data_IF_928264477944
#
_entry.id   IF_928264477944
#
_cell.length_a   1.000
_cell.length_b   1.000
_cell.length_c   1.000
_cell.angle_alpha   90.00
_cell.angle_beta   90.00
_cell.angle_gamma   90.00
#
_symmetry.space_group_name_H-M   'P 1'
#
loop_
_entity.id
_entity.type
_entity.pdbx_description
1 polymer ?
#
# COMPACT_ATOMS: atom_id res chain seq x y z
N UNK A 1 9.24 18.34 1.02
CA UNK A 1 8.89 16.81 1.16
C UNK A 1 7.42 17.42 -0.19
N UNK A 2 7.53 16.80 -1.46
CA UNK A 2 6.28 17.18 -2.41
C UNK A 2 5.65 15.92 -1.70
N UNK A 3 4.19 16.22 -1.58
CA UNK A 3 3.38 15.63 -1.21
C UNK A 3 2.50 15.10 -2.40
N UNK A 4 2.20 13.93 -2.52
CA UNK A 4 0.85 13.35 -3.36
C UNK A 4 0.11 14.08 -4.23
N UNK A 5 -0.26 14.89 -5.26
CA UNK A 5 -1.24 15.35 -5.81
C UNK A 5 -2.55 14.26 -6.45
N UNK A 6 -3.38 14.51 -6.83
CA UNK A 6 -4.68 13.21 -6.72
C UNK A 6 -4.27 13.15 -8.92
N UNK A 7 -3.32 13.52 -9.35
CA UNK A 7 -2.97 13.17 -10.51
C UNK A 7 -2.53 11.61 -10.30
N UNK A 8 -0.91 11.81 -9.02
CA UNK A 8 -0.65 10.68 -9.04
C UNK A 8 -1.09 9.53 -8.22
N UNK A 9 -2.04 9.68 -7.60
CA UNK A 9 -3.22 8.84 -6.76
C UNK A 9 -4.00 7.99 -8.50
N UNK A 10 -4.81 8.74 -9.60
CA UNK A 10 -5.00 8.39 -10.18
C UNK A 10 -4.15 7.32 -11.16
N UNK A 11 -3.19 7.94 -11.32
CA UNK A 11 -2.30 7.30 -12.22
C UNK A 11 -1.51 5.57 -11.24
N UNK A 12 -1.50 5.91 -9.82
CA UNK A 12 -1.15 4.72 -9.01
C UNK A 12 -2.51 3.28 -9.33
N UNK A 13 -3.76 4.21 -9.57
CA UNK A 13 -4.92 3.05 -9.60
C UNK A 13 -4.33 2.72 -11.05
N UNK A 14 -4.57 3.16 -11.79
CA UNK A 14 -4.21 3.02 -13.13
C UNK A 14 -3.20 2.32 -13.02
N UNK A 15 -2.25 1.94 -12.38
CA UNK A 15 -0.95 1.07 -12.63
C UNK A 15 -1.06 -0.51 -11.91
N UNK A 16 -2.15 -0.11 -10.83
CA UNK A 16 -1.91 -1.39 -10.15
C UNK A 16 -3.32 -2.12 -10.15
N UNK A 17 -4.39 -1.34 -10.08
CA UNK A 17 -6.06 -2.09 -10.45
C UNK A 17 -6.45 -2.03 -12.13
N UNK A 18 -6.25 -0.82 -12.64
CA UNK A 18 -6.47 -0.96 -14.07
C UNK A 18 -7.42 0.42 -14.30
N UNK A 19 -7.98 0.67 -15.33
CA UNK A 19 -8.45 1.87 -16.07
C UNK A 19 -9.79 2.66 -14.87
N UNK A 20 -10.12 3.87 -14.45
CA UNK A 20 -10.65 4.47 -13.56
C UNK A 20 -11.90 4.69 -14.57
N UNK A 21 -13.14 4.78 -14.40
CA UNK A 21 -14.31 5.22 -14.84
C UNK A 21 -13.89 7.01 -14.73
N UNK A 22 -14.84 7.30 -15.73
CA UNK A 22 -15.20 8.69 -15.02
C UNK A 22 -15.82 9.20 -13.67
N UNK A 23 -17.15 8.09 -13.35
CA UNK A 23 -17.61 7.91 -12.63
C UNK A 23 -16.88 7.45 -10.95
N UNK A 24 -16.00 6.94 -11.14
CA UNK A 24 -14.86 6.19 -10.19
C UNK A 24 -13.90 7.41 -9.76
N UNK A 25 -13.30 8.43 -10.77
CA UNK A 25 -12.62 9.10 -10.63
C UNK A 25 -13.30 10.61 -9.61
N UNK A 26 -14.59 10.74 -10.22
CA UNK A 26 -15.35 11.88 -9.12
C UNK A 26 -15.42 11.49 -7.93
N UNK A 27 -15.81 10.00 -7.76
CA UNK A 27 -15.50 9.80 -6.24
C UNK A 27 -14.44 9.66 -5.82
N UNK A 28 -13.30 9.36 -6.23
CA UNK A 28 -11.61 10.25 -5.68
C UNK A 28 -11.71 11.51 -5.64
N UNK A 29 -11.85 12.29 -6.24
CA UNK A 29 -11.75 13.49 -5.86
C UNK A 29 -13.31 13.85 -4.32
N UNK A 30 -13.73 13.42 -4.97
CA UNK A 30 -15.68 13.59 -3.59
C UNK A 30 -14.59 13.19 -2.46
N UNK A 31 -13.71 12.04 -2.20
CA UNK A 31 -12.96 11.98 -1.17
C UNK A 31 -11.95 12.49 -0.33
N UNK A 32 -11.35 13.22 -1.97
CA UNK A 32 -10.48 14.69 -1.40
C UNK A 32 -11.25 15.91 -1.18
N UNK A 33 -12.05 15.97 -1.53
CA UNK A 33 -12.64 17.33 -1.24
C UNK A 33 -13.67 16.98 0.01
N UNK A 34 -13.75 16.33 0.92
CA UNK A 34 -14.37 15.74 1.96
C UNK A 34 -12.71 15.74 3.23
N UNK A 35 -11.61 16.16 2.79
CA UNK A 35 -10.72 16.15 3.74
C UNK A 35 -9.61 15.41 3.99
N UNK A 36 -9.88 14.23 2.78
CA UNK A 36 -8.76 12.96 3.23
C UNK A 36 -7.72 13.76 1.87
N UNK A 37 -6.34 13.67 2.34
CA UNK A 37 -5.22 13.41 1.59
C UNK A 37 -4.86 12.46 0.23
N UNK A 38 -4.57 12.94 -0.69
CA UNK A 38 -4.54 12.66 -1.70
C UNK A 38 -3.26 11.08 -1.08
N UNK A 39 -2.10 11.66 -0.30
CA UNK A 39 -1.13 10.38 0.27
C UNK A 39 -2.31 8.70 0.73
N UNK A 40 -3.21 9.70 1.78
CA UNK A 40 -3.99 8.75 2.65
C UNK A 40 -4.71 8.07 1.37
N UNK A 41 -5.83 8.33 0.42
CA UNK A 41 -6.27 7.62 -0.74
C UNK A 41 -5.55 6.82 -1.43
N UNK A 42 -4.24 7.21 -2.12
CA UNK A 42 -3.37 6.41 -2.46
C UNK A 42 -2.68 5.18 -1.45
N UNK A 43 -2.61 5.37 -0.21
CA UNK A 43 -2.33 4.21 0.98
C UNK A 43 -3.66 2.94 0.65
N UNK A 44 -4.71 3.52 0.63
CA UNK A 44 -5.96 3.09 0.53
C UNK A 44 -5.80 1.83 -0.76
N UNK A 45 -5.26 2.58 -2.07
CA UNK A 45 -5.42 1.66 -3.40
C UNK A 45 -4.08 0.53 -2.67
N UNK A 46 -3.35 1.01 -2.59
CA UNK A 46 -1.73 0.14 -2.20
C UNK A 46 -2.61 -1.01 -0.97
N UNK A 47 -3.57 -0.80 -0.15
CA UNK A 47 -3.92 -1.70 0.90
C UNK A 47 -5.02 -2.50 0.08
N UNK A 48 -5.68 -2.02 -0.63
CA UNK A 48 -6.31 -2.88 -1.81
C UNK A 48 -5.88 -4.14 -2.45
N UNK A 49 -4.77 -3.18 -3.29
CA UNK A 49 -4.11 -4.37 -3.97
C UNK A 49 -3.07 -5.36 -3.01
N UNK A 50 -2.58 -4.95 -1.64
CA UNK A 50 -2.00 -6.09 -0.59
C UNK A 50 -3.22 -7.04 -0.66
N UNK A 51 -4.77 -6.81 -0.25
CA UNK A 51 -5.92 -7.64 -0.30
C UNK A 51 -5.88 -8.52 -1.52
N UNK A 52 -5.74 -8.42 -2.71
CA UNK A 52 -5.57 -9.05 -3.59
C UNK A 52 -4.57 -10.28 -3.96
N UNK A 53 -3.41 -9.51 -3.28
CA UNK A 53 -2.21 -10.71 -3.59
C UNK A 53 -2.30 -11.83 -1.96
N UNK A 54 -3.10 -11.74 -0.80
CA UNK A 54 -3.13 -12.43 0.36
C UNK A 54 -4.15 -13.07 -0.02
N UNK A 55 -5.42 -12.91 -0.95
CA UNK A 55 -6.37 -13.35 -1.77
C UNK A 55 -6.11 -14.65 -2.63
N UNK A 56 -4.87 -14.62 -3.39
CA UNK A 56 -4.61 -15.09 -4.89
C UNK A 56 -3.53 -15.74 -3.84
N UNK A 57 -2.98 -15.50 -2.89
CA UNK A 57 -1.59 -16.67 -2.27
C UNK A 57 -3.14 -17.62 -1.83
N UNK A 58 -4.44 -17.39 -1.12
CA UNK A 58 -5.06 -18.41 -0.93
C UNK A 58 -6.25 -18.92 -1.96
N UNK A 59 -5.60 -19.05 -2.91
CA UNK A 59 -6.16 -19.40 -4.14
C UNK A 59 -7.17 -18.77 -5.07
N UNK A 60 -7.96 -17.56 -3.93
CA UNK A 60 -8.74 -17.04 -4.42
C UNK A 60 -8.49 -15.86 -5.73
N UNK A 61 -8.94 -16.21 -6.56
CA UNK A 61 -8.88 -15.32 -7.92
C UNK A 61 -9.91 -14.10 -8.06
N UNK A 62 -10.40 -13.42 -7.21
CA UNK A 62 -11.17 -12.78 -7.41
C UNK A 62 -10.46 -11.25 -8.07
N UNK A 63 -11.19 -10.42 -8.42
CA UNK A 63 -10.83 -9.39 -9.10
C UNK A 63 -11.35 -8.26 -8.13
N UNK A 64 -10.15 -7.56 -7.93
CA UNK A 64 -10.59 -5.98 -7.01
C UNK A 64 -11.58 -5.64 -7.74
N UNK A 65 -12.68 -5.32 -7.32
CA UNK A 65 -13.58 -3.90 -7.43
C UNK A 65 -13.30 -2.85 -7.04
N UNK A 66 -13.62 -1.48 -7.48
CA UNK A 66 -13.39 -0.62 -7.34
C UNK A 66 -14.32 -0.04 -6.11
N UNK A 67 -15.08 -0.76 -5.80
CA UNK A 67 -16.42 -0.75 -4.34
C UNK A 67 -15.53 -1.59 -3.33
N UNK A 68 -14.91 -2.25 -3.35
CA UNK A 68 -13.44 -2.87 -2.22
C UNK A 68 -12.87 -1.09 -2.04
N UNK A 69 -12.41 -0.66 -2.49
CA UNK A 69 -11.67 0.13 -2.52
C UNK A 69 -12.21 1.53 -1.64
N UNK A 70 -13.29 1.86 -2.16
CA UNK A 70 -14.72 2.52 -1.82
C UNK A 70 -14.52 2.13 -0.44
N UNK A 71 -15.18 1.51 -0.03
CA UNK A 71 -15.33 0.85 1.35
C UNK A 71 -14.57 1.12 2.36
N UNK A 72 -12.82 1.16 2.14
CA UNK A 72 -11.30 1.43 2.95
C UNK A 72 -11.45 2.57 2.82
N UNK A 73 -12.02 3.69 1.33
CA UNK A 73 -12.10 5.04 1.99
C UNK A 73 -13.13 5.70 2.51
N UNK A 74 -14.15 5.28 2.72
CA UNK A 74 -15.67 5.27 3.49
C UNK A 74 -14.89 5.71 5.09
N UNK A 75 -14.58 3.85 5.45
CA UNK A 75 -13.93 3.41 6.59
C UNK A 75 -12.81 4.50 6.96
N UNK A 76 -12.43 4.74 6.36
CA UNK A 76 -11.30 6.08 6.87
C UNK A 76 -11.77 6.96 7.35
N UNK A 77 -12.19 7.11 6.31
CA UNK A 77 -13.08 9.09 6.66
C UNK A 77 -13.85 8.64 7.98
N UNK A 78 -15.24 7.88 7.93
CA UNK A 78 -15.77 7.31 9.43
C UNK A 78 -14.47 7.37 10.28
N UNK A 79 -13.88 6.87 10.70
CA UNK A 79 -12.71 6.83 11.25
C UNK A 79 -11.40 7.93 11.69
N UNK A 80 -11.52 8.73 10.68
CA UNK A 80 -10.91 10.51 10.64
C UNK A 80 -9.32 10.11 10.44
N UNK A 81 -9.13 9.11 9.58
CA UNK A 81 -8.00 8.76 9.26
C UNK A 81 -8.28 9.43 7.61
N UNK A 82 -7.28 10.90 7.76
CA UNK A 82 -7.61 11.85 6.30
C UNK A 82 -6.34 12.46 6.14
N UNK A 83 -5.38 12.84 7.06
CA UNK A 83 -4.09 13.40 7.11
C UNK A 83 -3.25 12.09 7.30
N UNK A 84 -1.66 12.18 6.46
CA UNK A 84 -0.98 11.40 6.53
C UNK A 84 -0.57 11.20 8.26
N UNK A 85 -0.36 12.22 9.15
CA UNK A 85 -0.31 11.82 10.11
C UNK A 85 -1.36 11.15 11.33
N UNK A 86 -2.16 11.28 10.67
CA UNK A 86 -3.27 10.36 11.50
C UNK A 86 -3.29 9.00 11.09
N UNK A 87 -3.29 8.81 9.58
CA UNK A 87 -2.73 7.49 8.64
C UNK A 87 -1.51 7.36 9.32
N UNK A 88 -0.37 7.72 9.65
CA UNK A 88 0.91 6.72 10.07
C UNK A 88 0.73 6.63 11.51
N UNK A 89 -0.13 7.15 12.56
CA UNK A 89 -0.58 6.87 13.38
C UNK A 89 -0.95 5.70 13.85
N UNK A 90 -2.12 5.73 13.08
CA UNK A 90 -2.91 4.15 12.75
C UNK A 90 -2.16 3.20 12.05
N UNK A 91 -1.57 3.55 11.38
CA UNK A 91 -0.52 2.45 10.64
C UNK A 91 0.57 1.66 11.69
N UNK A 92 0.85 2.31 12.47
CA UNK A 92 1.92 1.64 13.57
C UNK A 92 0.94 1.00 14.89
N UNK A 93 -0.51 1.54 14.84
CA UNK A 93 -1.16 0.69 15.95
C UNK A 93 -1.39 -0.88 14.93
N UNK A 94 -1.69 -0.91 13.75
CA UNK A 94 -2.16 -2.20 12.99
C UNK A 94 -0.60 -2.83 13.22
N UNK A 95 0.71 -2.94 12.54
CA UNK A 95 1.92 -3.31 13.05
C UNK A 95 1.78 -3.62 14.46
N UNK A 96 1.25 -3.04 15.41
CA UNK A 96 1.40 -3.92 16.95
C UNK A 96 0.66 -4.84 17.10
N UNK A 97 -0.46 -4.45 16.62
CA UNK A 97 -1.63 -5.73 16.55
C UNK A 97 -1.27 -7.05 15.53
N UNK A 98 -0.86 -6.68 14.48
CA UNK A 98 -0.53 -7.56 13.70
C UNK A 98 0.92 -9.11 14.31
N UNK A 99 1.50 -8.03 15.19
CA UNK A 99 2.77 -8.62 15.50
C UNK A 99 2.02 -9.31 17.16
N UNK A 100 1.15 -8.66 17.67
CA UNK A 100 0.41 -9.65 18.87
C UNK A 100 -0.50 -10.71 18.55
N UNK A 101 -1.25 -10.76 17.22
CA UNK A 101 -1.55 -11.75 16.67
C UNK A 101 -1.37 -13.14 16.34
N UNK A 102 0.15 -12.45 15.63
CA UNK A 102 0.96 -14.35 15.35
C UNK A 102 1.69 -14.28 16.51
N UNK A 103 1.77 -13.71 17.41
CA UNK A 103 2.28 -14.22 18.96
C UNK A 103 1.48 -14.86 19.52
N UNK A 104 0.41 -15.83 19.18
CA UNK A 104 -0.02 -16.54 20.05
C UNK A 104 0.36 -18.32 20.07
N UNK A 105 1.55 -18.44 20.90
CA UNK A 105 1.80 -19.58 21.71
C UNK A 105 2.60 -20.53 20.39
N UNK A 106 4.03 -20.03 19.65
CA UNK A 106 4.82 -20.43 19.24
C UNK A 106 5.80 -19.76 18.31
N UNK A 107 6.24 -18.39 19.17
CA UNK A 107 7.67 -17.72 18.80
C UNK A 107 8.14 -16.99 20.03
N UNK A 108 8.98 -17.99 20.29
CA UNK A 108 10.20 -18.35 21.14
C UNK A 108 10.86 -17.99 20.47
N UNK A 109 11.18 -16.91 19.36
CA UNK A 109 12.66 -17.11 18.52
C UNK A 109 13.23 -15.86 18.73
N UNK A 110 14.52 -16.19 19.21
CA UNK A 110 15.29 -15.21 19.74
C UNK A 110 15.13 -14.06 19.31
N UNK A 111 15.39 -12.57 19.90
CA UNK A 111 15.28 -11.17 19.47
C UNK A 111 16.65 -11.05 18.85
N UNK A 112 16.48 -11.19 17.27
CA UNK A 112 17.23 -10.82 16.27
C UNK A 112 17.33 -9.21 16.32
N UNK A 113 18.71 -8.85 16.50
CA UNK A 113 18.96 -7.11 16.59
C UNK A 113 17.91 -5.81 15.53
N UNK A 114 17.75 -5.34 15.83
CA UNK A 114 17.22 -4.01 15.04
C UNK A 114 18.38 -4.09 13.52
N UNK A 115 18.26 -4.45 12.35
CA UNK A 115 19.30 -4.35 11.07
C UNK A 115 19.20 -2.97 10.94
N UNK A 116 20.49 -2.09 11.12
CA UNK A 116 20.49 -0.62 10.94
C UNK A 116 21.12 -0.73 8.88
N UNK A 117 21.13 0.33 8.18
CA UNK A 117 21.68 -0.20 6.61
C UNK A 117 23.52 -0.06 7.21
N UNK A 118 24.02 -0.47 7.89
CA UNK A 118 25.50 -0.28 7.86
C UNK A 118 25.53 -1.94 7.91
N UNK A 119 24.93 -2.71 7.64
CA UNK A 119 25.54 -4.38 7.55
C UNK A 119 24.78 -4.74 6.13
N UNK A 120 24.79 -3.94 5.48
CA UNK A 120 24.75 -4.36 3.93
C UNK A 120 25.93 -3.29 3.20
N UNK A 121 26.95 -4.53 3.34
CA UNK A 121 28.34 -4.38 2.47
C UNK A 121 27.74 -5.17 1.34
N UNK A 122 27.09 -4.60 -0.22
CA UNK A 122 27.36 -5.17 -1.12
C UNK A 122 28.74 -5.06 -2.21
N UNK A 123 29.10 -6.50 -2.58
CA UNK A 123 29.90 -6.59 -2.91
C UNK A 123 29.60 -6.48 -4.51
N UNK A 124 30.60 -5.40 -4.73
CA UNK A 124 30.11 -4.85 -6.71
C UNK A 124 30.04 -5.70 -7.44
N UNK A 125 29.38 -6.48 -8.32
CA UNK A 125 29.26 -7.02 -9.36
C UNK A 125 29.55 -6.03 -10.80
N UNK A 126 30.14 -6.40 -11.43
CA UNK A 126 30.80 -5.48 -12.58
C UNK A 126 29.54 -5.50 -13.72
N UNK A 127 29.60 -4.26 -13.88
CA UNK A 127 28.45 -4.21 -15.00
C UNK A 127 28.49 -4.82 -16.15
N UNK A 128 28.19 -5.09 -16.80
CA UNK A 128 27.93 -5.66 -18.37
C UNK A 128 26.72 -5.00 -18.85
N UNK A 129 26.82 -4.24 -20.08
CA UNK A 129 25.88 -3.76 -21.29
C UNK A 129 24.29 -3.45 -20.73
N UNK A 130 23.82 -2.20 -21.15
CA UNK A 130 22.88 -1.90 -21.97
C UNK A 130 21.54 -2.76 -21.99
N UNK A 131 20.69 -1.95 -20.69
CA UNK A 131 18.78 -2.84 -20.80
C UNK A 131 18.46 -2.42 -19.43
N UNK A 132 17.31 -1.35 -19.48
CA UNK A 132 16.71 -0.01 -18.38
C UNK A 132 15.56 -1.26 -17.59
N UNK A 133 15.08 -2.31 -18.45
CA UNK A 133 13.89 -2.63 -18.03
C UNK A 133 14.49 -4.71 -18.13
N UNK A 134 15.48 -5.11 -17.69
CA UNK A 134 15.72 -7.54 -18.17
C UNK A 134 14.77 -7.26 -16.86
N UNK A 135 13.70 -7.59 -16.53
CA UNK A 135 12.99 -8.90 -15.56
C UNK A 135 11.60 -9.09 -16.07
N UNK A 136 11.54 -8.76 -17.85
CA UNK A 136 10.12 -9.27 -17.92
C UNK A 136 10.29 -10.41 -19.34
N UNK A 137 11.40 -10.99 -18.83
CA UNK A 137 11.10 -12.42 -19.61
C UNK A 137 11.65 -14.14 -18.80
N UNK A 138 10.71 -14.29 -19.10
CA UNK A 138 9.63 -15.36 -18.36
C UNK A 138 8.67 -15.47 -16.78
#
# INVERSE_FOLDING_TARGET
MEHPDMHDVIQLYQMQIGLLTSSQRDKLYQAYDQGMSPFVIGCAILRTCQERRRKQLRGGHKRISFNYLWGIIENWLEIGITDETAFRAWWQGQQKYRAVENGGKNAQAETKRQVFGRDYQYEQRELSAEGFFAFLDD
#
